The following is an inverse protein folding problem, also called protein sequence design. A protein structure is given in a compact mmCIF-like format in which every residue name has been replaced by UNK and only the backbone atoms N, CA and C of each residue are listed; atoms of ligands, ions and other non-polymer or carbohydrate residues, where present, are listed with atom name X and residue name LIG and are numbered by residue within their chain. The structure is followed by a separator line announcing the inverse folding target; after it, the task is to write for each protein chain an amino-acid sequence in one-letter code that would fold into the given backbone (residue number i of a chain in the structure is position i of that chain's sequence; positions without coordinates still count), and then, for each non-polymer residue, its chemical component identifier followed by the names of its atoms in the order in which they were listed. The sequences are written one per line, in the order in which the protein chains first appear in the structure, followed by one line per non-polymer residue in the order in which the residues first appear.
data_IF_865651517400
#
_entry.id   IF_865651517400
#
_cell.length_a   1.000
_cell.length_b   1.000
_cell.length_c   1.000
_cell.angle_alpha   90.00
_cell.angle_beta   90.00
_cell.angle_gamma   90.00
#
_symmetry.space_group_name_H-M   'P 1'
#
loop_
_entity.id
_entity.type
_entity.pdbx_description
1 polymer ?
#
# COMPACT_ATOMS: atom_id res chain seq x y z
N UNK A 1 -0.51 -23.46 -16.73
CA UNK A 1 -1.83 -24.04 -16.47
C UNK A 1 -2.58 -22.69 -16.23
N UNK A 2 -3.61 -22.55 -17.18
CA UNK A 2 -4.78 -21.34 -16.85
C UNK A 2 -5.46 -21.44 -15.74
N UNK A 3 -5.33 -20.63 -14.66
CA UNK A 3 -5.92 -20.35 -13.80
C UNK A 3 -7.19 -19.74 -14.28
N UNK A 4 -8.77 -20.86 -14.44
CA UNK A 4 -10.29 -19.74 -14.58
C UNK A 4 -10.37 -19.15 -13.55
N UNK A 5 -10.15 -17.94 -12.91
CA UNK A 5 -10.86 -16.95 -12.21
C UNK A 5 -12.36 -16.62 -12.07
N UNK A 6 -13.03 -17.78 -11.70
CA UNK A 6 -14.52 -17.71 -11.26
C UNK A 6 -14.73 -17.27 -10.07
N UNK A 7 -14.83 -16.02 -9.54
CA UNK A 7 -14.87 -16.14 -7.94
C UNK A 7 -16.06 -15.30 -7.73
N UNK A 8 -17.13 -15.99 -8.35
CA UNK A 8 -18.72 -15.21 -7.90
C UNK A 8 -19.46 -15.80 -6.09
N UNK A 9 -18.47 -16.15 -5.84
CA UNK A 9 -19.47 -17.07 -4.76
C UNK A 9 -18.61 -17.32 -3.46
N UNK A 10 -17.43 -16.68 -3.52
CA UNK A 10 -16.59 -16.43 -2.65
C UNK A 10 -16.41 -15.39 -1.71
N UNK A 11 -17.10 -15.85 -0.13
CA UNK A 11 -16.83 -14.61 0.90
C UNK A 11 -15.45 -14.14 1.66
N UNK A 12 -15.18 -13.24 0.94
CA UNK A 12 -13.47 -12.21 0.46
C UNK A 12 -13.61 -11.68 1.79
N UNK A 13 -15.28 -11.28 2.54
CA UNK A 13 -15.23 -9.99 3.58
C UNK A 13 -15.53 -10.30 4.38
N UNK A 14 -15.80 -10.36 5.67
CA UNK A 14 -15.94 -11.17 7.11
C UNK A 14 -15.68 -9.87 8.04
N UNK A 15 -17.16 -9.75 8.47
CA UNK A 15 -17.20 -8.49 9.70
C UNK A 15 -17.94 -8.88 11.27
N UNK A 16 -17.00 -8.69 12.13
CA UNK A 16 -18.34 -9.14 13.03
C UNK A 16 -18.00 -8.03 14.63
N UNK A 17 -18.98 -8.05 15.13
CA UNK A 17 -18.33 -7.29 16.76
C UNK A 17 -17.96 -8.38 17.59
N UNK A 18 -17.24 -7.61 18.38
CA UNK A 18 -16.47 -7.89 19.39
C UNK A 18 -17.37 -7.19 20.83
N UNK A 19 -18.26 -8.12 21.60
CA UNK A 19 -18.71 -7.28 23.20
C UNK A 19 -17.62 -7.46 23.80
N UNK A 20 -17.92 -6.37 24.66
CA UNK A 20 -17.00 -6.31 25.97
C UNK A 20 -16.96 -7.42 26.94
N UNK A 21 -17.33 -8.63 26.82
CA UNK A 21 -16.99 -9.63 27.63
C UNK A 21 -16.65 -10.88 26.72
N UNK A 22 -16.45 -10.61 25.46
CA UNK A 22 -15.63 -11.80 24.54
C UNK A 22 -14.08 -11.96 24.81
N UNK A 23 -14.13 -13.45 25.26
CA UNK A 23 -12.15 -13.79 25.46
C UNK A 23 -11.36 -13.30 24.37
N UNK A 24 -10.66 -12.52 24.38
CA UNK A 24 -9.64 -12.63 23.45
C UNK A 24 -8.76 -13.64 22.47
N UNK A 25 -9.06 -15.20 23.23
CA UNK A 25 -8.60 -16.30 22.88
C UNK A 25 -10.02 -16.83 21.91
N UNK A 26 -11.30 -16.71 21.86
CA UNK A 26 -12.35 -16.73 21.22
C UNK A 26 -12.17 -16.01 20.06
N UNK A 27 -11.73 -14.39 20.28
CA UNK A 27 -11.82 -13.72 19.09
C UNK A 27 -10.78 -13.82 17.67
N UNK A 28 -9.52 -14.42 18.77
CA UNK A 28 -8.75 -15.17 18.13
C UNK A 28 -8.40 -15.51 17.24
N UNK A 29 -8.86 -16.61 17.75
CA UNK A 29 -9.31 -18.28 17.02
C UNK A 29 -10.50 -17.99 15.88
N UNK A 30 -11.44 -17.38 16.13
CA UNK A 30 -12.25 -16.63 14.74
C UNK A 30 -11.56 -16.16 13.88
N UNK A 31 -11.06 -15.07 14.59
CA UNK A 31 -9.95 -14.38 13.04
C UNK A 31 -9.10 -15.24 12.47
N UNK A 32 -8.46 -16.18 13.04
CA UNK A 32 -7.59 -17.03 12.64
C UNK A 32 -8.44 -18.06 11.66
N UNK A 33 -9.14 -18.72 12.09
CA UNK A 33 -9.93 -19.67 10.90
C UNK A 33 -10.42 -19.08 10.19
N UNK A 34 -10.87 -17.75 10.08
CA UNK A 34 -11.28 -17.12 8.81
C UNK A 34 -9.89 -16.83 7.99
N UNK A 35 -9.02 -16.69 8.43
CA UNK A 35 -7.83 -16.03 7.86
C UNK A 35 -7.07 -17.50 6.80
N UNK A 36 -7.32 -18.55 7.66
CA UNK A 36 -6.56 -20.15 7.40
C UNK A 36 -7.58 -20.49 6.58
N UNK A 37 -8.99 -20.13 6.47
CA UNK A 37 -10.15 -20.48 5.08
C UNK A 37 -9.73 -19.59 3.79
N UNK A 38 -9.48 -18.19 3.71
CA UNK A 38 -8.93 -17.54 2.80
C UNK A 38 -7.59 -17.86 2.16
N UNK A 39 -6.75 -18.45 3.21
CA UNK A 39 -5.08 -18.84 2.50
C UNK A 39 -6.01 -20.45 1.71
N UNK A 40 -6.50 -21.03 2.59
CA UNK A 40 -6.91 -22.44 2.09
C UNK A 40 -7.42 -22.00 0.67
N UNK A 41 -8.41 -21.20 0.47
CA UNK A 41 -9.48 -21.59 -0.89
C UNK A 41 -7.97 -20.42 -1.99
N UNK A 42 -6.82 -20.32 -1.51
CA UNK A 42 -6.13 -19.26 -2.57
C UNK A 42 -6.65 -17.98 -2.92
N UNK A 43 -7.00 -17.13 -1.79
CA UNK A 43 -7.88 -15.94 -2.07
C UNK A 43 -6.94 -14.66 -1.26
N UNK A 44 -6.99 -13.47 -1.64
CA UNK A 44 -6.90 -12.45 -1.32
C UNK A 44 -8.03 -11.78 -0.66
N UNK A 45 -8.26 -11.17 0.52
CA UNK A 45 -9.61 -11.33 1.01
C UNK A 45 -9.10 -10.42 2.37
N UNK A 46 -10.27 -9.81 3.29
CA UNK A 46 -9.73 -9.48 4.55
C UNK A 46 -11.13 -9.90 5.77
N UNK A 47 -10.24 -9.97 7.06
CA UNK A 47 -10.93 -9.83 7.70
C UNK A 47 -11.54 -8.63 9.00
N UNK A 48 -12.57 -8.76 9.65
CA UNK A 48 -12.69 -7.20 10.07
C UNK A 48 -13.55 -7.97 11.19
N UNK A 49 -12.93 -7.24 12.52
CA UNK A 49 -13.49 -6.97 14.01
C UNK A 49 -14.12 -5.56 14.04
N UNK A 50 -15.12 -5.57 14.89
CA UNK A 50 -15.09 -4.40 15.64
C UNK A 50 -15.00 -4.79 17.36
N UNK A 51 -14.27 -3.79 17.60
CA UNK A 51 -13.61 -4.06 19.20
C UNK A 51 -13.61 -3.01 19.88
N UNK A 52 -13.92 -3.36 20.95
CA UNK A 52 -13.96 -2.29 22.26
C UNK A 52 -12.56 -1.57 21.88
N UNK A 53 -12.56 -0.18 22.07
CA UNK A 53 -11.63 0.51 22.61
C UNK A 53 -10.75 0.36 23.33
N UNK A 54 -10.13 -0.57 23.19
CA UNK A 54 -8.97 -0.85 24.46
C UNK A 54 -7.83 -1.29 23.84
N UNK A 55 -6.81 -0.20 24.16
CA UNK A 55 -5.68 -0.50 23.45
C UNK A 55 -4.89 -2.04 24.07
N UNK A 56 -5.43 -2.55 24.63
CA UNK A 56 -4.83 -3.46 25.25
C UNK A 56 -5.37 -4.86 24.44
N UNK A 57 -6.62 -4.55 24.01
CA UNK A 57 -6.88 -5.96 23.54
C UNK A 57 -6.57 -6.37 22.00
N UNK A 58 -6.11 -4.49 21.35
CA UNK A 58 -5.59 -4.77 19.78
C UNK A 58 -4.37 -5.31 20.26
N UNK A 59 -3.36 -4.87 21.04
CA UNK A 59 -2.16 -5.25 21.52
C UNK A 59 -2.27 -6.96 21.48
N UNK A 60 -2.85 -7.45 22.06
CA UNK A 60 -2.93 -8.98 22.34
C UNK A 60 -3.41 -9.53 21.03
N UNK A 61 -4.35 -9.27 20.36
CA UNK A 61 -4.55 -9.91 18.77
C UNK A 61 -2.89 -9.54 17.96
N UNK A 62 -2.12 -8.39 17.98
CA UNK A 62 -1.23 -8.23 17.04
C UNK A 62 -0.20 -9.08 17.66
N UNK A 63 0.15 -9.42 18.86
CA UNK A 63 0.99 -10.37 19.50
C UNK A 63 0.78 -11.60 18.88
N UNK A 64 -0.50 -11.50 18.76
CA UNK A 64 -0.97 -13.41 18.79
C UNK A 64 -0.68 -13.66 16.81
N UNK A 65 -1.32 -12.32 16.34
CA UNK A 65 -0.90 -12.59 15.13
C UNK A 65 0.37 -12.94 14.53
N UNK A 66 1.15 -11.66 14.87
CA UNK A 66 3.48 -12.04 14.83
C UNK A 66 3.51 -13.45 15.12
N UNK A 67 2.77 -14.48 15.95
CA UNK A 67 3.33 -15.41 15.66
C UNK A 67 2.80 -16.59 15.31
N UNK A 68 1.64 -16.26 14.28
CA UNK A 68 1.41 -17.40 12.61
C UNK A 68 2.15 -17.92 12.14
N UNK A 69 2.40 -18.75 11.61
CA UNK A 69 3.94 -18.96 10.37
C UNK A 69 3.23 -18.57 9.19
N UNK A 70 1.98 -17.86 8.57
CA UNK A 70 1.67 -17.31 7.73
C UNK A 70 1.75 -15.61 7.63
N UNK A 71 2.25 -14.90 9.18
CA UNK A 71 1.94 -13.41 9.22
C UNK A 71 2.71 -12.91 8.23
N UNK A 72 3.45 -13.62 6.92
CA UNK A 72 3.98 -12.30 6.12
C UNK A 72 2.84 -12.31 5.37
N UNK A 73 2.05 -13.03 5.28
CA UNK A 73 0.76 -12.38 4.18
C UNK A 73 -0.05 -12.28 4.69
N UNK A 74 -0.13 -11.44 5.75
CA UNK A 74 -1.04 -10.40 6.95
C UNK A 74 -0.70 -9.23 6.66
N UNK A 75 -1.38 -8.67 6.23
CA UNK A 75 -1.62 -6.80 6.82
C UNK A 75 -2.35 -6.31 7.60
N UNK A 76 -2.21 -5.68 8.60
CA UNK A 76 -2.87 -5.36 9.86
C UNK A 76 -3.64 -3.78 9.52
N UNK A 77 -4.39 -3.22 9.70
CA UNK A 77 -4.85 -1.97 9.87
C UNK A 77 -6.10 -2.02 11.36
N UNK A 78 -5.65 -1.52 12.16
CA UNK A 78 -6.60 -0.48 13.20
C UNK A 78 -7.28 0.63 13.56
N UNK A 79 -7.86 0.54 13.90
CA UNK A 79 -8.72 1.99 14.41
C UNK A 79 -9.43 1.86 15.28
N UNK A 80 -9.41 3.03 16.07
CA UNK A 80 -10.51 2.81 17.25
C UNK A 80 -12.20 2.13 16.68
N UNK A 81 -12.40 1.31 17.44
CA UNK A 81 -13.55 0.19 16.99
C UNK A 81 -13.03 -0.59 16.40
N UNK A 82 -12.12 -0.89 15.27
CA UNK A 82 -12.16 -1.81 14.00
C UNK A 82 -10.59 -2.25 13.99
N UNK A 83 -10.42 -3.38 14.36
CA UNK A 83 -9.50 -4.20 13.85
C UNK A 83 -9.74 -5.05 12.48
N UNK A 84 -8.84 -4.48 11.14
CA UNK A 84 -8.90 -5.18 10.00
C UNK A 84 -7.70 -6.19 9.94
N UNK A 85 -7.72 -7.32 9.47
CA UNK A 85 -6.45 -8.61 9.12
C UNK A 85 -7.30 -8.48 7.51
N UNK A 86 -6.19 -8.31 6.27
CA UNK A 86 -5.73 -8.49 4.84
C UNK A 86 -5.11 -9.46 4.66
N UNK A 87 -5.92 -10.57 4.32
CA UNK A 87 -4.89 -11.93 3.62
C UNK A 87 -4.18 -11.08 2.35
N UNK A 88 -3.15 -11.22 2.43
CA UNK A 88 -2.34 -10.77 0.88
C UNK A 88 -2.00 -12.82 0.25
N UNK A 89 -2.60 -12.75 -0.99
CA UNK A 89 -1.62 -13.56 -1.43
C UNK A 89 -0.64 -13.44 -2.39
N UNK A 90 0.55 -13.56 -2.19
CA UNK A 90 1.50 -13.34 -3.25
C UNK A 90 1.52 -12.83 -4.11
N UNK A 91 1.59 -12.74 -5.41
CA UNK A 91 1.10 -13.32 -6.63
C UNK A 91 2.94 -12.63 -6.73
N UNK A 92 3.27 -13.21 -8.03
CA UNK A 92 4.39 -12.80 -8.86
C UNK A 92 4.30 -11.11 -9.46
N UNK A 93 3.13 -11.15 -9.92
CA UNK A 93 2.56 -9.97 -9.93
C UNK A 93 2.80 -8.47 -9.60
N UNK A 94 2.28 -9.16 -8.03
CA UNK A 94 2.36 -8.13 -6.85
C UNK A 94 3.58 -7.69 -6.55
N UNK A 95 4.40 -8.65 -6.49
CA UNK A 95 5.65 -8.60 -6.07
C UNK A 95 6.36 -7.60 -6.67
N UNK A 96 6.33 -7.53 -8.28
CA UNK A 96 7.43 -7.05 -9.43
C UNK A 96 6.43 -5.49 -8.92
N UNK A 97 5.14 -5.28 -8.93
CA UNK A 97 4.23 -4.13 -8.60
C UNK A 97 4.53 -3.48 -7.70
N UNK A 98 5.80 -4.33 -6.31
CA UNK A 98 5.86 -3.39 -5.38
C UNK A 98 7.44 -2.93 -5.32
N UNK A 99 8.16 -4.30 -6.09
CA UNK A 99 9.75 -3.68 -5.17
C UNK A 99 10.27 -3.06 -7.02
N UNK A 100 9.51 -2.91 -7.90
CA UNK A 100 9.71 -2.07 -9.05
C UNK A 100 9.64 -0.91 -8.81
N UNK A 101 8.57 -0.56 -8.54
CA UNK A 101 8.20 1.03 -8.31
C UNK A 101 9.43 1.61 -7.72
N UNK A 102 8.90 1.62 -6.08
CA UNK A 102 10.13 1.66 -5.56
C UNK A 102 11.22 1.80 -5.65
N UNK A 103 12.01 0.74 -5.85
CA UNK A 103 13.45 0.91 -6.90
C UNK A 103 13.74 1.90 -7.62
N UNK A 104 12.41 1.86 -8.54
CA UNK A 104 12.95 2.66 -9.75
C UNK A 104 12.92 4.71 -9.10
N UNK A 105 11.99 4.57 -8.24
CA UNK A 105 11.32 6.03 -7.20
C UNK A 105 13.29 6.43 -6.50
N UNK A 106 14.12 5.24 -6.36
CA UNK A 106 14.92 5.51 -5.10
C UNK A 106 16.60 5.97 -6.24
N UNK A 107 16.45 5.11 -7.42
CA UNK A 107 17.33 5.25 -8.43
C UNK A 107 17.47 6.64 -9.05
N UNK A 108 15.65 6.79 -9.37
CA UNK A 108 15.59 8.18 -10.18
C UNK A 108 16.61 9.40 -8.98
N UNK A 109 15.50 9.13 -7.95
CA UNK A 109 16.53 9.91 -6.29
C UNK A 109 18.00 10.37 -6.47
N UNK A 110 18.42 9.53 -6.60
CA UNK A 110 19.97 9.29 -6.70
C UNK A 110 20.40 10.11 -7.76
N UNK A 111 19.60 9.51 -8.92
CA UNK A 111 20.50 10.50 -10.06
C UNK A 111 19.91 12.03 -10.05
N UNK A 112 19.10 12.72 -9.76
CA UNK A 112 19.03 13.97 -9.12
C UNK A 112 19.53 14.19 -8.13
N UNK A 113 20.36 13.86 -7.29
CA UNK A 113 20.77 14.16 -5.97
C UNK A 113 21.53 12.74 -5.36
N UNK A 114 22.89 12.61 -5.78
CA UNK A 114 23.20 11.58 -5.21
C UNK A 114 23.71 11.53 -3.81
N UNK A 115 23.08 12.59 -2.51
CA UNK A 115 22.60 12.41 -0.92
C UNK A 115 20.94 12.07 -1.32
N UNK A 116 20.76 11.69 -2.15
CA UNK A 116 18.99 11.58 -1.86
C UNK A 116 18.67 9.64 -1.40
N UNK A 117 19.57 9.46 -1.12
CA UNK A 117 20.16 7.78 -0.25
C UNK A 117 20.29 8.27 1.42
N UNK A 118 20.64 8.99 1.34
CA UNK A 118 20.92 9.65 2.74
C UNK A 118 19.99 10.29 3.21
N UNK A 119 19.25 11.27 2.40
CA UNK A 119 18.12 11.76 2.78
C UNK A 119 16.72 11.12 3.02
N UNK A 120 16.02 9.88 2.14
CA UNK A 120 15.33 8.69 2.42
C UNK A 120 15.66 7.22 2.22
N UNK A 121 15.25 7.14 3.00
CA UNK A 121 14.87 5.60 3.14
C UNK A 121 13.91 4.83 2.67
N UNK A 122 14.07 3.51 2.23
CA UNK A 122 13.04 2.64 2.11
C UNK A 122 12.86 2.41 2.80
N UNK A 123 11.57 1.88 3.55
CA UNK A 123 11.23 0.92 4.56
C UNK A 123 11.07 -0.51 3.97
N UNK A 124 10.76 -0.58 2.74
CA UNK A 124 10.62 -1.87 2.19
C UNK A 124 9.04 -2.11 2.18
N UNK A 125 9.21 -3.76 2.57
CA UNK A 125 7.84 -4.59 2.25
C UNK A 125 7.16 -5.08 3.66
N UNK A 126 6.60 -3.99 4.00
CA UNK A 126 5.11 -4.15 4.88
C UNK A 126 5.44 -4.86 6.44
N UNK A 127 6.22 -4.59 7.44
CA UNK A 127 6.26 -4.68 8.80
C UNK A 127 6.62 -4.01 9.39
N UNK A 128 6.08 -2.21 9.21
CA UNK A 128 6.70 -1.12 10.61
C UNK A 128 4.98 -0.93 10.52
N UNK A 129 4.43 -1.12 11.90
CA UNK A 129 2.90 -0.65 12.06
C UNK A 129 3.68 1.02 12.42
N UNK A 130 2.92 2.09 11.62
CA UNK A 130 2.79 3.60 11.80
C UNK A 130 1.93 4.04 12.62
N UNK A 131 2.06 5.02 13.83
CA UNK A 131 1.10 5.40 15.30
C UNK A 131 0.05 4.14 15.68
N UNK A 132 -0.70 4.84 16.25
CA UNK A 132 -2.07 4.21 17.46
C UNK A 132 -3.00 3.93 16.53
N UNK A 133 -3.13 4.12 15.31
CA UNK A 133 -3.79 3.63 14.42
C UNK A 133 -3.13 2.67 13.33
N UNK A 134 -2.19 1.74 14.27
CA UNK A 134 -1.31 0.82 13.20
C UNK A 134 -1.96 0.00 11.70
N UNK A 135 -1.43 0.84 10.92
CA UNK A 135 -1.43 0.36 9.42
C UNK A 135 -0.30 0.46 8.75
N UNK A 136 -0.29 -1.00 7.93
CA UNK A 136 1.20 -1.03 7.59
C UNK A 136 0.77 -1.01 6.18
N UNK A 137 1.73 -0.42 5.72
CA UNK A 137 2.16 -0.50 3.79
C UNK A 137 2.64 -1.49 2.83
N UNK A 138 2.10 -1.58 1.92
CA UNK A 138 2.35 -2.59 1.01
C UNK A 138 4.20 -2.34 0.91
N UNK A 139 4.46 -0.89 0.54
CA UNK A 139 5.72 -0.46 0.52
C UNK A 139 5.81 0.78 0.86
N UNK A 140 7.00 1.60 1.92
CA UNK A 140 7.28 2.59 2.13
C UNK A 140 8.37 3.16 1.85
N UNK A 141 8.40 4.32 2.08
CA UNK A 141 9.96 5.14 2.74
C UNK A 141 9.82 6.66 3.25
N UNK A 142 10.87 6.90 3.99
CA UNK A 142 10.59 7.83 5.54
C UNK A 142 12.10 8.76 5.07
N UNK A 143 12.14 9.80 5.23
CA UNK A 143 12.63 10.87 5.59
C UNK A 143 13.95 10.24 7.05
N UNK A 144 15.44 9.87 6.73
CA UNK A 144 16.38 9.84 7.00
C UNK A 144 16.20 10.46 8.76
N UNK A 145 16.24 11.93 8.89
CA UNK A 145 15.83 12.54 10.00
C UNK A 145 14.69 12.33 11.16
N UNK A 146 13.93 11.79 10.26
CA UNK A 146 12.33 11.41 11.09
C UNK A 146 12.26 10.52 12.09
N UNK A 147 12.21 11.33 13.14
CA UNK A 147 12.41 10.49 15.08
C UNK A 147 11.36 9.21 14.64
N UNK A 148 9.83 9.12 14.19
CA UNK A 148 9.14 8.71 14.04
C UNK A 148 9.18 7.49 13.41
N UNK A 149 9.93 7.38 12.00
CA UNK A 149 10.12 7.43 10.95
C UNK A 149 8.98 6.40 9.96
N UNK A 150 8.06 8.03 10.28
CA UNK A 150 6.61 7.96 9.56
C UNK A 150 6.88 7.79 7.88
N UNK A 151 6.10 7.57 7.29
CA UNK A 151 6.69 7.13 5.86
C UNK A 151 5.91 8.81 5.61
N UNK A 152 6.65 9.46 4.29
CA UNK A 152 6.53 10.18 3.72
C UNK A 152 5.69 9.62 1.80
N UNK A 153 6.39 8.53 1.65
CA UNK A 153 5.94 8.27 0.40
C UNK A 153 5.43 6.86 0.87
N UNK A 154 4.37 6.21 0.21
CA UNK A 154 3.76 4.75 0.37
C UNK A 154 3.40 4.38 -1.31
N UNK A 155 3.03 3.09 -1.44
CA UNK A 155 2.88 2.21 -2.77
C UNK A 155 1.89 1.34 -1.67
N UNK A 156 0.58 0.94 -2.47
CA UNK A 156 -0.32 0.18 -2.12
C UNK A 156 -0.86 -0.57 -3.72
N UNK A 157 -0.34 -1.89 -3.03
CA UNK A 157 -1.05 -2.54 -4.54
C UNK A 157 -2.04 -3.41 -4.35
N UNK A 158 -2.95 -3.32 -5.04
CA UNK A 158 -4.41 -4.27 -5.18
C UNK A 158 -4.34 -5.40 -6.31
N UNK A 159 -4.94 -6.45 -6.21
CA UNK A 159 -5.11 -7.44 -6.95
C UNK A 159 -6.45 -8.11 -6.98
N UNK A 160 -6.78 -8.04 -5.94
CA UNK A 160 -8.46 -8.23 -5.90
C UNK A 160 -8.87 -7.25 -5.07
N UNK A 161 -8.42 -5.91 -4.63
CA UNK A 161 -9.14 -5.01 -4.16
C UNK A 161 -9.45 -4.46 -5.67
N UNK A 162 -10.71 -3.39 -5.35
CA UNK A 162 -11.49 -2.60 -6.10
C UNK A 162 -10.57 -1.50 -6.06
N UNK A 163 -10.47 -0.51 -6.99
CA UNK A 163 -9.64 0.59 -6.85
C UNK A 163 -10.56 1.98 -6.09
N UNK A 164 -11.70 1.84 -5.58
CA UNK A 164 -12.88 2.22 -4.64
C UNK A 164 -12.01 2.15 -3.01
N UNK A 165 -11.64 0.79 -3.16
CA UNK A 165 -10.75 -0.06 -1.69
C UNK A 165 -9.14 0.95 -1.82
N UNK A 166 -8.61 0.29 -2.96
CA UNK A 166 -7.23 1.53 -2.75
C UNK A 166 -7.52 3.19 -2.85
N UNK A 167 -8.53 3.99 -2.91
CA UNK A 167 -8.49 5.23 -3.08
C UNK A 167 -9.07 5.53 -1.67
N UNK A 168 -9.69 4.49 -0.95
CA UNK A 168 -10.20 4.39 0.11
C UNK A 168 -8.91 4.60 1.04
N UNK A 169 -7.82 3.45 0.78
CA UNK A 169 -6.54 3.40 1.59
C UNK A 169 -5.55 4.48 1.40
N UNK A 170 -5.75 5.60 0.70
CA UNK A 170 -4.97 6.26 0.26
C UNK A 170 -5.49 7.76 1.12
N UNK A 171 -7.03 7.82 0.69
CA UNK A 171 -7.36 9.09 2.07
C UNK A 171 -6.93 8.18 3.39
N UNK A 172 -7.08 7.06 3.92
CA UNK A 172 -6.76 6.83 4.99
C UNK A 172 -5.04 7.64 5.33
N UNK A 173 -4.28 7.17 4.59
CA UNK A 173 -2.91 7.36 4.50
C UNK A 173 -2.85 8.78 4.65
N UNK A 174 -2.96 10.13 4.42
CA UNK A 174 -3.11 11.28 3.73
C UNK A 174 -3.75 11.66 4.68
N UNK A 175 -5.05 11.72 5.81
CA UNK A 175 -5.68 11.89 6.48
C UNK A 175 -5.08 11.83 8.17
N UNK A 176 -5.13 10.39 8.22
CA UNK A 176 -4.89 9.95 9.82
C UNK A 176 -3.48 10.13 10.27
N UNK A 177 -2.29 10.46 9.07
CA UNK A 177 -0.95 10.60 9.47
C UNK A 177 -0.26 11.58 9.76
N UNK A 178 -1.04 12.97 10.37
CA UNK A 178 -0.67 13.80 10.68
C UNK A 178 -0.20 14.92 9.96
N UNK A 179 -0.27 14.81 8.50
CA UNK A 179 0.58 15.13 7.23
C UNK A 179 1.89 14.69 7.25
N UNK A 180 2.42 13.96 7.61
CA UNK A 180 3.84 13.13 7.48
C UNK A 180 4.04 12.35 6.17
N UNK A 181 2.82 11.70 5.97
CA UNK A 181 2.33 11.06 4.53
C UNK A 181 1.95 11.97 3.32
N UNK A 182 3.12 12.70 2.24
CA UNK A 182 3.18 13.27 1.16
C UNK A 182 2.25 12.71 0.24
N UNK A 183 3.16 12.08 0.04
CA UNK A 183 2.67 10.97 -1.57
C UNK A 183 2.08 9.47 -1.06
N UNK A 184 0.54 9.24 -1.81
CA UNK A 184 0.32 7.44 -1.69
C UNK A 184 0.35 7.48 -3.08
N UNK A 185 0.61 6.43 -3.32
CA UNK A 185 1.02 5.63 -5.18
C UNK A 185 -0.31 4.58 -4.90
N UNK A 186 -1.46 4.62 -5.56
CA UNK A 186 -1.99 3.46 -5.44
C UNK A 186 -2.03 2.38 -6.93
N UNK A 187 -2.00 1.27 -6.74
CA UNK A 187 -1.27 0.53 -7.94
C UNK A 187 -2.31 -0.76 -7.79
N UNK A 188 -3.39 -0.51 -8.63
CA UNK A 188 -4.68 -1.64 -9.04
C UNK A 188 -3.97 -2.50 -10.37
N UNK A 189 -3.36 -3.71 -10.02
CA UNK A 189 -3.24 -4.76 -11.06
C UNK A 189 -4.54 -5.72 -11.52
N UNK A 190 -5.02 -5.97 -12.62
CA UNK A 190 -6.03 -6.11 -13.14
C UNK A 190 -5.69 -7.66 -13.94
N UNK A 191 -6.15 -9.03 -13.11
CA UNK A 191 -5.32 -10.10 -14.24
C UNK A 191 -6.64 -10.58 -15.37
N UNK A 192 -6.24 -10.72 -15.89
CA UNK A 192 -6.67 -11.35 -17.69
C UNK A 192 -8.04 -12.04 -16.89
N UNK A 193 -9.13 -11.90 -17.10
CA UNK A 193 -10.59 -12.34 -17.24
C UNK A 193 -10.60 -12.62 -18.67
N UNK A 194 -12.17 -13.77 -18.63
CA UNK A 194 -12.66 -14.30 -20.08
C UNK A 194 -13.64 -13.14 -21.00
N UNK A 195 -13.52 -12.01 -20.74
CA UNK A 195 -13.62 -10.92 -21.10
C UNK A 195 -13.20 -9.44 -20.94
N UNK A 196 -12.04 -9.37 -20.34
CA UNK A 196 -11.02 -8.35 -20.57
C UNK A 196 -9.63 -8.44 -19.76
N UNK A 197 -8.70 -7.87 -20.74
CA UNK A 197 -7.14 -8.30 -20.94
C UNK A 197 -6.62 -7.91 -19.54
N UNK A 198 -5.76 -8.55 -19.20
CA UNK A 198 -4.78 -7.81 -18.05
C UNK A 198 -4.56 -6.27 -18.45
N UNK A 199 -4.63 -5.87 -17.33
CA UNK A 199 -4.39 -4.13 -17.19
C UNK A 199 -3.71 -3.92 -15.89
N UNK A 200 -3.00 -2.71 -15.94
CA UNK A 200 -2.16 -2.24 -14.64
C UNK A 200 -3.25 -0.52 -14.30
N UNK A 201 -3.80 -0.44 -13.39
CA UNK A 201 -4.34 0.97 -12.88
C UNK A 201 -3.35 1.45 -12.37
N UNK A 202 -2.84 3.03 -12.24
CA UNK A 202 -2.24 3.60 -11.21
C UNK A 202 -2.92 4.76 -11.21
N UNK A 203 -2.51 5.62 -10.05
CA UNK A 203 -2.83 6.93 -9.54
C UNK A 203 -1.70 7.35 -8.68
N UNK A 204 -1.72 8.78 -8.78
CA UNK A 204 -1.03 9.07 -7.53
C UNK A 204 -1.82 10.40 -7.05
N UNK A 205 -1.85 10.02 -5.08
CA UNK A 205 -2.65 10.90 -4.26
C UNK A 205 -1.73 11.80 -3.36
N UNK A 206 -2.31 12.96 -3.19
CA UNK A 206 -1.88 13.75 -2.59
C UNK A 206 -2.98 14.62 -1.36
N UNK A 207 -2.68 15.34 -0.54
CA UNK A 207 -2.83 16.36 0.46
C UNK A 207 -3.20 17.53 -0.38
N UNK A 208 -4.27 18.15 -0.85
CA UNK A 208 -4.17 19.36 -1.15
C UNK A 208 -4.00 20.60 0.01
N UNK A 209 -3.03 21.47 0.02
CA UNK A 209 -2.38 21.87 0.63
C UNK A 209 -3.25 23.29 1.20
N UNK A 210 -4.44 23.86 0.33
CA UNK A 210 -4.99 24.73 0.73
C UNK A 210 -6.45 24.15 1.93
N UNK A 211 -6.67 22.72 1.33
CA UNK A 211 -8.38 22.27 1.84
C UNK A 211 -7.81 21.10 2.65
N UNK A 212 -6.57 20.46 2.96
CA UNK A 212 -6.45 19.67 3.83
C UNK A 212 -7.43 18.03 3.33
N UNK A 213 -7.68 18.02 1.82
CA UNK A 213 -8.67 17.11 1.15
C UNK A 213 -7.37 16.26 0.16
N UNK A 214 -7.54 14.90 0.55
CA UNK A 214 -6.96 14.20 -0.34
C UNK A 214 -7.66 14.23 -1.82
N UNK A 215 -6.66 14.27 -2.51
CA UNK A 215 -6.90 14.37 -4.16
C UNK A 215 -5.82 13.60 -5.39
N UNK A 216 -6.98 12.98 -6.24
CA UNK A 216 -5.60 12.41 -7.10
C UNK A 216 -5.07 12.97 -8.30
N UNK A 217 -3.49 13.54 -8.08
CA UNK A 217 -3.32 14.70 -9.24
C UNK A 217 -3.21 13.79 -10.19
N UNK A 218 -3.90 15.28 -10.78
CA UNK A 218 -3.90 14.63 -12.55
C UNK A 218 -2.97 14.70 -13.67
N UNK A 219 -3.87 13.60 -14.23
CA UNK A 219 -2.59 13.18 -15.40
C UNK A 219 -1.23 12.66 -15.04
N UNK A 220 -1.19 12.25 -13.66
CA UNK A 220 0.08 10.93 -13.00
C UNK A 220 -1.16 9.62 -12.27
N UNK A 221 -1.22 8.96 -13.55
CA UNK A 221 -1.68 8.19 -13.16
C UNK A 221 -2.76 7.52 -14.96
N UNK A 222 -3.10 6.28 -14.84
CA UNK A 222 -3.94 5.88 -15.96
C UNK A 222 -4.38 4.29 -15.59
N UNK A 223 -4.57 3.95 -16.65
CA UNK A 223 -4.97 2.65 -16.99
C UNK A 223 -4.53 2.24 -18.31
N UNK A 224 -3.99 1.25 -18.19
CA UNK A 224 -2.46 0.80 -18.78
C UNK A 224 -2.70 -0.88 -19.33
N UNK A 225 -2.88 -1.47 -20.94
CA UNK A 225 -2.46 -2.64 -21.19
C UNK A 225 -1.67 -2.89 -22.44
N UNK A 226 -1.23 -3.55 -22.59
CA UNK A 226 0.33 -4.43 -23.60
C UNK A 226 -0.23 -3.45 -24.78
N UNK A 227 -1.63 -2.77 -25.30
CA UNK A 227 -1.47 -2.23 -26.36
C UNK A 227 -1.40 -1.02 -26.73
N UNK A 228 -1.37 -0.29 -25.60
CA UNK A 228 -1.26 1.09 -25.16
C UNK A 228 -0.15 1.66 -24.07
N UNK A 229 0.76 1.04 -23.78
CA UNK A 229 1.92 1.12 -23.23
C UNK A 229 2.45 2.51 -23.58
N UNK A 230 2.40 2.79 -24.79
CA UNK A 230 3.10 4.31 -25.27
C UNK A 230 2.94 5.33 -24.70
N UNK A 231 1.84 5.15 -24.46
CA UNK A 231 0.87 5.94 -24.07
C UNK A 231 1.39 6.42 -22.58
N UNK A 232 1.90 5.55 -21.86
CA UNK A 232 2.38 5.73 -20.24
C UNK A 232 3.30 7.21 -19.87
N UNK A 233 3.15 8.36 -19.18
CA UNK A 233 3.58 8.99 -18.58
C UNK A 233 4.66 8.84 -17.61
N UNK A 234 5.35 9.63 -17.60
CA UNK A 234 6.99 9.48 -16.74
C UNK A 234 5.91 9.91 -15.27
N UNK A 235 6.18 9.38 -14.18
CA UNK A 235 6.07 9.25 -12.81
C UNK A 235 7.06 10.74 -12.55
N UNK A 236 6.36 11.82 -12.01
CA UNK A 236 7.33 13.06 -11.56
C UNK A 236 7.12 13.37 -10.15
N UNK A 237 7.99 13.46 -9.01
CA UNK A 237 7.43 13.29 -7.64
C UNK A 237 8.60 14.73 -7.57
N UNK A 238 8.16 15.40 -6.55
CA UNK A 238 8.69 16.82 -6.19
C UNK A 238 9.79 16.48 -4.96
N UNK A 239 10.53 17.11 -4.51
CA UNK A 239 11.31 16.71 -3.29
C UNK A 239 10.46 16.95 -2.00
N UNK A 240 9.30 18.19 -2.43
CA UNK A 240 8.04 18.32 -1.23
C UNK A 240 7.25 16.96 -0.83
N UNK A 241 7.49 16.24 -2.53
CA UNK A 241 6.95 14.60 -1.97
C UNK A 241 7.45 13.81 -0.85
N UNK A 242 8.93 14.01 -0.78
CA UNK A 242 10.11 13.43 0.25
C UNK A 242 9.72 13.79 1.53
N UNK A 243 10.21 15.09 1.38
CA UNK A 243 10.79 15.70 2.69
C UNK A 243 10.04 16.80 2.90
N UNK A 244 9.32 17.29 4.17
CA UNK A 244 8.60 18.29 4.80
C UNK A 244 9.81 19.92 4.73
N UNK A 245 9.31 20.39 4.78
CA UNK A 245 10.21 21.99 4.75
C UNK A 245 11.29 22.14 5.68
N UNK A 246 10.75 21.06 6.81
CA UNK A 246 11.79 21.02 7.94
C UNK A 246 12.40 20.14 8.03
N UNK A 247 12.46 19.77 7.44
CA UNK A 247 13.78 17.99 6.91
C UNK A 247 14.45 18.13 5.52
N UNK A 248 13.95 19.45 4.95
CA UNK A 248 14.80 19.70 3.97
C UNK A 248 16.44 20.18 4.04
N UNK A 249 17.43 19.58 3.43
CA UNK A 249 19.06 19.83 3.49
C UNK A 249 18.98 21.50 3.18
N UNK A 250 19.75 22.13 4.16
CA UNK A 250 20.14 23.93 3.93
C UNK A 250 20.82 23.72 2.12
N UNK A 251 21.28 22.79 1.58
CA UNK A 251 21.49 22.52 0.33
C UNK A 251 21.79 20.94 -0.40
N UNK A 252 21.38 21.23 -1.41
CA UNK A 252 21.54 19.75 -2.33
C UNK A 252 19.89 19.31 -2.85
N UNK A 253 18.93 19.18 -2.04
CA UNK A 253 17.80 18.38 -2.35
C UNK A 253 16.87 19.70 -1.48
N UNK A 254 16.45 21.02 -3.09
CA UNK A 254 15.54 22.13 -3.06
C UNK A 254 14.19 21.56 -3.38
N UNK A 255 12.98 22.44 -2.62
CA UNK A 255 11.64 22.68 -3.58
C UNK A 255 12.29 23.01 -5.32
N UNK A 256 11.64 22.04 -5.95
CA UNK A 256 11.51 22.77 -7.67
C UNK A 256 12.89 21.44 -7.99
N UNK A 257 13.45 20.59 -6.84
CA UNK A 257 14.44 19.60 -7.71
C UNK A 257 12.94 18.21 -8.03
N UNK A 258 12.93 17.61 -8.88
CA UNK A 258 11.91 16.63 -9.20
C UNK A 258 12.47 15.21 -10.02
N UNK A 259 12.14 14.05 -9.02
CA UNK A 259 12.51 13.01 -9.11
C UNK A 259 12.06 12.55 -10.04
N UNK A 260 12.09 11.95 -11.25
CA UNK A 260 10.68 11.56 -12.37
C UNK A 260 11.63 9.88 -12.82
N UNK A 261 10.70 9.45 -12.79
CA UNK A 261 10.85 8.10 -13.16
C UNK A 261 10.54 7.85 -15.14
N UNK A 262 11.31 7.95 -15.72
CA UNK A 262 10.64 8.16 -16.92
C UNK A 262 9.82 7.22 -17.88
N UNK A 263 9.50 7.74 -18.86
CA UNK A 263 8.27 6.99 -19.29
C UNK A 263 8.99 5.38 -20.02
N UNK A 264 9.75 5.67 -20.12
CA UNK A 264 10.56 4.13 -20.51
C UNK A 264 10.64 3.17 -19.33
N UNK A 265 10.95 3.55 -17.90
CA UNK A 265 11.51 2.96 -17.21
C UNK A 265 9.65 2.05 -16.38
N UNK A 266 8.81 3.41 -16.72
CA UNK A 266 7.74 3.21 -16.21
C UNK A 266 7.08 1.80 -17.05
N UNK A 267 7.29 2.03 -18.19
CA UNK A 267 6.67 0.91 -19.77
C UNK A 267 7.08 -0.40 -18.75
N UNK A 268 8.52 -0.03 -18.66
CA UNK A 268 9.21 -1.85 -18.55
C UNK A 268 8.41 -2.42 -17.12
N UNK A 269 8.38 -1.51 -16.12
CA UNK A 269 7.57 -1.57 -15.44
C UNK A 269 6.30 -2.66 -15.36
N UNK A 270 5.18 -1.62 -15.71
CA UNK A 270 4.32 -2.19 -16.53
C UNK A 270 4.11 -3.66 -16.86
N UNK A 271 4.76 -3.52 -18.32
CA UNK A 271 5.43 -4.91 -18.70
C UNK A 271 5.60 -5.61 -18.29
N UNK A 272 6.88 -5.56 -16.97
CA UNK A 272 6.89 -6.83 -16.20
C UNK A 272 5.69 -7.32 -15.32
N UNK A 273 4.89 -6.51 -14.62
CA UNK A 273 3.98 -6.64 -13.95
C UNK A 273 2.85 -7.76 -14.78
N UNK A 274 2.09 -7.18 -16.51
CA UNK A 274 1.49 -7.72 -16.99
C UNK A 274 2.01 -9.61 -17.85
N UNK A 275 3.35 -9.50 -17.54
CA UNK A 275 4.20 -10.37 -17.83
C UNK A 275 3.88 -11.62 -17.46
N UNK A 276 3.70 -11.32 -15.53
CA UNK A 276 3.58 -12.12 -14.52
C UNK A 276 1.76 -12.91 -14.09
N UNK A 277 1.10 -11.76 -15.01
CA UNK A 277 -0.39 -12.22 -14.91
C UNK A 277 -1.31 -13.26 -16.08
#
# INVERSE_FOLDING_TARGET
MAAVYGYEDLDTSFSRTVTSGSLISSSFDLLKSRIERLLTQNVTGFVELNVPEQEDFVSMLLVKLDTLPYRSRLRVTFFPGTFRVKVQMPTTAQGVALSGLGAAIILSGALVNPAFTDLFYPSGDGKQQYQRAGKEPDWSGYPCGRRNKLPSVIIEVGVSESMTELERDAKEWLTKFGNQVLTVIIVKVWPKTVTFAAKVEYAVWKLNSQTDVPYSVPNQGGKFERNNLHLLPALTLDAMDFLLPTEMPASGFLPGNTVTVNSREMRCWVEEILSNL
#
